data_IF_980397985438
#
_entry.id   IF_980397985438
#
_cell.length_a   1.000
_cell.length_b   1.000
_cell.length_c   1.000
_cell.angle_alpha   90.00
_cell.angle_beta   90.00
_cell.angle_gamma   90.00
#
_symmetry.space_group_name_H-M   'P 1'
#
loop_
_entity.id
_entity.type
_entity.pdbx_description
1 polymer ?
#
# COMPACT_ATOMS: atom_id res chain seq x y z
N UNK A 1 -1.31 24.96 2.32
CA UNK A 1 -2.23 23.51 2.38
C UNK A 1 -2.00 23.07 1.19
N UNK A 2 -1.47 22.08 0.69
CA UNK A 2 -1.54 21.15 -0.27
C UNK A 2 -3.30 20.67 -0.52
N UNK A 3 -3.25 20.61 -1.70
CA UNK A 3 -5.20 20.47 -1.50
C UNK A 3 -4.78 18.45 -1.86
N UNK A 4 -5.67 18.35 -0.88
CA UNK A 4 -5.39 16.23 -0.88
C UNK A 4 -5.55 15.63 -2.42
N UNK A 5 -4.67 15.07 -3.24
CA UNK A 5 -4.71 14.36 -4.41
C UNK A 5 -6.36 13.69 -4.85
N UNK A 6 -6.71 13.09 -3.56
CA UNK A 6 -8.32 12.81 -4.21
C UNK A 6 -9.29 13.27 -3.25
N UNK A 7 -9.19 14.89 -2.65
CA UNK A 7 -10.89 15.34 -2.38
C UNK A 7 -11.46 15.10 -1.19
N UNK A 8 -11.01 13.65 -0.58
CA UNK A 8 -11.40 13.49 0.65
C UNK A 8 -10.38 13.69 2.03
N UNK A 9 -10.77 14.01 2.94
CA UNK A 9 -10.06 14.44 4.10
C UNK A 9 -9.37 12.72 4.91
N UNK A 10 -8.09 12.73 4.47
CA UNK A 10 -7.75 11.77 4.83
C UNK A 10 -6.93 11.84 6.28
N UNK A 11 -7.11 10.99 7.49
CA UNK A 11 -6.06 11.27 8.33
C UNK A 11 -4.85 10.34 8.41
N UNK A 12 -3.92 10.44 9.64
CA UNK A 12 -3.06 9.33 9.71
C UNK A 12 -3.11 8.40 10.53
N UNK A 13 -3.91 7.22 10.93
CA UNK A 13 -4.75 6.04 11.72
C UNK A 13 -3.66 6.11 12.86
N UNK A 14 -2.77 6.52 12.88
CA UNK A 14 -1.39 6.76 13.74
C UNK A 14 -1.01 8.13 13.94
N UNK A 15 -0.34 8.20 15.82
CA UNK A 15 0.20 9.15 15.91
C UNK A 15 1.82 8.76 16.84
N UNK A 16 2.32 9.86 16.91
CA UNK A 16 3.95 9.44 17.75
C UNK A 16 3.44 8.65 18.84
N UNK A 17 4.28 8.00 19.14
CA UNK A 17 3.92 7.54 20.51
C UNK A 17 3.19 6.05 20.59
N UNK A 18 2.28 5.88 19.48
CA UNK A 18 1.44 4.62 19.48
C UNK A 18 2.53 3.58 19.24
N UNK A 19 2.32 2.25 19.69
CA UNK A 19 3.00 1.05 19.00
C UNK A 19 1.99 0.36 18.36
N UNK A 20 3.07 -0.76 17.66
CA UNK A 20 2.44 -1.44 16.69
C UNK A 20 2.95 -2.94 16.74
N UNK A 21 2.64 -3.72 15.96
CA UNK A 21 3.38 -5.11 15.35
C UNK A 21 3.64 -4.97 14.27
N UNK A 22 5.10 -5.27 13.83
CA UNK A 22 5.60 -5.63 12.39
C UNK A 22 6.50 -6.31 13.06
N UNK A 23 5.92 -7.85 11.99
CA UNK A 23 6.95 -9.02 11.99
C UNK A 23 7.29 -9.72 12.87
N UNK A 24 6.40 -9.91 13.76
CA UNK A 24 6.00 -10.55 15.11
C UNK A 24 7.13 -9.51 16.43
N UNK A 25 7.21 -8.12 15.45
CA UNK A 25 8.29 -7.46 17.10
C UNK A 25 7.46 -5.86 17.00
N UNK A 26 7.33 -5.46 18.06
CA UNK A 26 6.93 -4.07 18.74
C UNK A 26 7.90 -3.18 17.71
N UNK A 27 7.31 -2.41 17.56
CA UNK A 27 7.03 -0.91 16.67
C UNK A 27 6.85 0.08 17.28
N UNK A 28 7.44 1.30 17.62
CA UNK A 28 6.82 2.73 18.05
C UNK A 28 6.96 3.93 16.94
N UNK A 29 5.86 4.35 16.64
CA UNK A 29 5.77 5.48 15.84
C UNK A 29 6.52 6.30 16.28
N UNK A 30 7.39 6.91 15.84
CA UNK A 30 8.20 8.46 16.19
C UNK A 30 7.59 9.71 14.95
N UNK A 31 7.47 9.62 14.10
CA UNK A 31 7.20 10.76 13.19
C UNK A 31 5.90 9.79 12.07
N UNK A 32 4.83 10.91 12.23
CA UNK A 32 4.13 10.75 10.63
C UNK A 32 4.48 11.79 9.70
N UNK A 33 4.41 11.29 8.30
CA UNK A 33 4.81 12.32 7.34
C UNK A 33 3.61 11.95 6.35
N UNK A 34 3.58 12.89 5.67
CA UNK A 34 2.23 12.57 4.70
C UNK A 34 3.10 12.38 3.50
N UNK A 35 2.68 10.80 3.10
CA UNK A 35 3.13 10.10 1.91
C UNK A 35 3.06 11.17 0.61
N UNK A 36 4.09 10.96 -0.36
CA UNK A 36 4.11 11.50 -1.70
C UNK A 36 3.16 11.48 -2.56
N UNK A 37 2.54 12.03 -3.40
CA UNK A 37 1.76 11.45 -4.60
C UNK A 37 2.74 10.57 -5.53
N UNK A 38 2.07 9.69 -5.54
CA UNK A 38 2.88 8.68 -6.82
C UNK A 38 1.64 8.66 -8.20
N UNK A 39 2.22 9.15 -9.25
CA UNK A 39 1.27 8.11 -10.30
C UNK A 39 2.07 8.13 -11.41
N UNK A 40 1.21 6.71 -12.12
CA UNK A 40 2.00 6.04 -12.95
C UNK A 40 0.85 5.32 -13.91
N UNK A 41 1.15 5.91 -15.27
CA UNK A 41 0.14 5.60 -16.30
C UNK A 41 0.67 4.74 -17.42
N UNK A 42 -0.07 3.10 -17.52
CA UNK A 42 0.29 2.41 -18.53
C UNK A 42 -0.73 2.22 -19.48
N UNK A 43 -0.19 2.30 -20.53
CA UNK A 43 -1.08 2.35 -22.37
C UNK A 43 -0.61 1.15 -23.19
N UNK A 44 -1.82 1.11 -23.98
CA UNK A 44 -1.23 -0.40 -24.91
C UNK A 44 -1.23 -1.28 -24.14
N UNK A 45 -2.24 -1.87 -23.09
CA UNK A 45 -2.15 -3.11 -22.90
C UNK A 45 -3.01 -3.86 -23.11
N UNK A 46 -2.57 -4.73 -24.03
CA UNK A 46 -3.21 -5.83 -24.79
C UNK A 46 -3.58 -7.42 -24.79
N UNK A 47 -2.61 -7.98 -23.39
CA UNK A 47 -2.66 -8.80 -22.68
C UNK A 47 -2.44 -8.66 -21.01
N UNK A 48 -2.06 -9.61 -20.28
CA UNK A 48 -2.43 -9.04 -18.19
C UNK A 48 -0.73 -8.88 -18.79
N UNK A 49 -1.00 -7.61 -17.79
CA UNK A 49 0.19 -7.57 -17.45
C UNK A 49 0.80 -7.01 -16.32
N UNK A 50 1.97 -7.73 -15.55
CA UNK A 50 2.48 -7.85 -14.23
C UNK A 50 3.23 -6.62 -14.25
N UNK A 51 2.77 -5.96 -12.81
CA UNK A 51 3.53 -4.64 -12.56
C UNK A 51 4.01 -4.63 -11.17
N UNK A 52 5.52 -4.53 -10.87
CA UNK A 52 6.03 -4.46 -9.51
C UNK A 52 5.91 -2.63 -9.28
N UNK A 53 5.18 -2.28 -8.40
CA UNK A 53 5.29 -0.94 -7.36
C UNK A 53 6.34 -0.81 -7.07
N UNK A 54 7.23 -1.40 -6.16
CA UNK A 54 8.35 -1.35 -5.99
C UNK A 54 9.67 -0.47 -6.71
N UNK A 55 9.29 -1.31 -8.06
CA UNK A 55 10.48 -0.67 -9.26
C UNK A 55 10.13 0.78 -9.73
N UNK A 56 8.45 0.93 -9.45
CA UNK A 56 8.40 2.32 -9.88
C UNK A 56 9.06 3.38 -8.80
N UNK A 57 8.90 2.81 -7.43
CA UNK A 57 9.06 3.69 -6.45
C UNK A 57 7.93 3.70 -5.05
N UNK A 58 7.64 2.95 -5.21
CA UNK A 58 6.03 2.49 -4.20
C UNK A 58 6.64 1.80 -2.90
N UNK A 59 7.65 2.21 -2.26
CA UNK A 59 8.12 1.44 -1.30
C UNK A 59 8.59 2.10 -0.29
N UNK A 60 8.55 1.60 0.87
CA UNK A 60 9.37 2.05 2.23
C UNK A 60 10.76 1.83 2.18
N UNK A 61 11.51 3.11 2.97
CA UNK A 61 12.64 3.07 3.66
C UNK A 61 13.30 2.43 4.95
N UNK A 62 14.45 1.74 5.22
CA UNK A 62 14.67 1.02 6.12
C UNK A 62 13.92 1.96 7.46
N UNK A 63 13.45 1.25 8.56
CA UNK A 63 12.46 2.11 9.72
C UNK A 63 11.45 2.94 8.48
N UNK A 64 10.51 2.66 7.85
CA UNK A 64 9.76 3.45 7.61
C UNK A 64 8.67 2.55 7.09
N UNK A 65 7.38 2.65 7.86
CA UNK A 65 5.87 2.17 7.17
C UNK A 65 5.59 3.13 6.46
N UNK A 66 4.97 2.37 5.24
CA UNK A 66 3.87 3.06 4.56
C UNK A 66 2.44 3.08 4.35
N UNK A 67 2.05 3.93 4.80
CA UNK A 67 0.11 3.69 4.49
C UNK A 67 -0.30 4.59 3.42
N UNK A 68 -0.78 3.27 2.61
CA UNK A 68 -1.36 3.49 1.04
C UNK A 68 -2.52 3.36 0.75
N UNK A 69 -3.26 4.14 0.17
CA UNK A 69 -4.57 4.31 -0.62
C UNK A 69 -4.07 4.18 -2.19
N UNK A 70 -5.08 3.57 -2.37
CA UNK A 70 -4.46 2.91 -4.11
C UNK A 70 -6.37 3.96 -5.14
N UNK A 71 -5.87 4.59 -5.94
CA UNK A 71 -7.16 4.48 -7.31
C UNK A 71 -6.39 3.91 -8.39
N UNK A 72 -7.02 3.31 -8.94
CA UNK A 72 -6.88 2.49 -10.24
C UNK A 72 -7.93 3.40 -11.00
N UNK A 73 -7.98 3.32 -12.66
CA UNK A 73 -8.19 3.91 -13.80
C UNK A 73 -8.03 3.65 -14.93
N UNK A 74 -9.09 3.33 -15.85
CA UNK A 74 -8.76 2.93 -17.30
C UNK A 74 -9.96 1.86 -17.36
N UNK A 75 -9.91 0.94 -18.68
CA UNK A 75 -10.48 0.37 -19.12
C UNK A 75 -9.90 -1.06 -18.48
N UNK A 76 -9.11 -1.45 -17.15
CA UNK A 76 -8.54 -2.36 -16.92
C UNK A 76 -8.97 -3.07 -15.24
N UNK A 77 -9.22 -4.48 -15.67
CA UNK A 77 -9.25 -5.16 -13.82
C UNK A 77 -7.59 -5.02 -13.45
N UNK A 78 -7.74 -4.71 -11.91
CA UNK A 78 -5.92 -5.18 -11.12
C UNK A 78 -6.36 -6.01 -10.11
N UNK A 79 -5.86 -6.91 -10.20
CA UNK A 79 -5.21 -8.39 -9.33
C UNK A 79 -3.95 -7.67 -8.46
N UNK A 80 -4.76 -7.44 -7.24
CA UNK A 80 -3.17 -6.76 -5.92
C UNK A 80 -2.49 -7.60 -5.34
N UNK A 81 -1.53 -7.60 -5.03
CA UNK A 81 -0.85 -8.73 -4.16
C UNK A 81 0.16 -8.42 -3.56
N UNK A 82 0.53 -8.78 -2.42
CA UNK A 82 1.82 -7.86 -1.77
C UNK A 82 3.02 -9.39 -1.21
N UNK A 83 4.01 -8.99 -2.08
CA UNK A 83 4.91 -9.52 -2.51
C UNK A 83 6.03 -9.08 -1.33
N UNK A 84 6.42 -10.00 -0.49
CA UNK A 84 7.98 -10.26 0.41
C UNK A 84 8.05 -11.54 1.32
N UNK A 85 8.93 -11.25 2.60
CA UNK A 85 9.26 -12.17 3.09
C UNK A 85 8.69 -12.53 4.35
N UNK A 86 7.24 -12.00 4.34
CA UNK A 86 6.46 -11.83 5.63
C UNK A 86 5.22 -11.16 5.65
N UNK A 87 4.29 -12.51 5.51
CA UNK A 87 3.16 -12.49 6.26
C UNK A 87 1.93 -12.13 5.86
N UNK A 88 0.81 -12.31 6.52
CA UNK A 88 -0.96 -11.58 5.51
C UNK A 88 -1.00 -10.24 5.64
N UNK A 89 -1.61 -9.83 5.23
CA UNK A 89 -2.12 -8.52 4.61
C UNK A 89 -2.68 -7.74 5.52
N UNK A 90 -2.15 -6.56 6.24
CA UNK A 90 -2.93 -5.45 6.77
C UNK A 90 -3.51 -4.86 5.72
N UNK A 91 -4.38 -4.87 5.19
CA UNK A 91 -5.34 -3.76 3.99
C UNK A 91 -5.84 -4.34 3.08
N UNK A 92 -6.90 -4.50 2.79
CA UNK A 92 -7.77 -4.44 1.18
C UNK A 92 -8.07 -5.82 0.50
N UNK A 93 -7.86 -5.42 -0.23
CA UNK A 93 -8.55 -6.57 -1.52
C UNK A 93 -7.44 -7.47 -1.84
N UNK A 94 -6.10 -7.21 -1.47
CA UNK A 94 -4.52 -7.73 -1.25
C UNK A 94 -4.79 -9.08 -0.60
N UNK A 95 -5.25 -9.13 0.80
CA UNK A 95 -5.75 -10.46 1.69
C UNK A 95 -7.00 -11.12 0.53
N UNK A 96 -7.66 -10.99 -0.24
CA UNK A 96 -8.35 -12.02 -0.62
C UNK A 96 -8.09 -12.24 -1.98
N UNK A 97 -7.27 -11.76 -2.99
CA UNK A 97 -6.91 -11.98 -4.52
C UNK A 97 -7.99 -11.65 -4.79
N UNK A 98 -8.83 -10.53 -4.85
CA UNK A 98 -9.45 -9.92 -5.87
C UNK A 98 -9.29 -9.02 -6.92
N UNK A 99 -9.52 -9.00 -8.24
CA UNK A 99 -9.69 -8.16 -9.29
C UNK A 99 -10.40 -6.87 -8.53
N UNK A 100 -9.39 -5.50 -8.84
CA UNK A 100 -10.01 -4.47 -8.43
C UNK A 100 -9.98 -3.46 -9.82
N UNK A 101 -11.01 -2.24 -9.93
CA UNK A 101 -11.02 -1.34 -11.06
C UNK A 101 -11.23 -0.04 -10.46
N UNK A 102 -11.78 1.10 -11.51
CA UNK A 102 -12.10 2.35 -10.74
C UNK A 102 -13.07 2.51 -10.10
N UNK A 103 -13.84 1.32 -9.91
CA UNK A 103 -15.80 2.02 -8.94
C UNK A 103 -15.05 0.84 -8.08
N UNK A 104 -13.88 0.12 -7.49
CA UNK A 104 -13.57 -0.11 -6.19
C UNK A 104 -13.10 1.04 -5.33
N UNK A 105 -13.87 0.91 -4.20
CA UNK A 105 -13.65 1.78 -2.64
C UNK A 105 -12.48 1.74 -2.69
N UNK A 106 -11.53 3.11 -2.06
CA UNK A 106 -10.31 3.45 -1.66
C UNK A 106 -10.04 3.05 -0.22
N UNK A 107 -11.27 2.59 0.44
CA UNK A 107 -11.25 2.20 1.83
C UNK A 107 -10.65 0.46 1.49
N UNK A 108 -10.85 -0.32 0.63
CA UNK A 108 -10.75 -1.57 -0.25
C UNK A 108 -9.48 -1.72 -0.59
N UNK A 109 -9.13 -0.73 -1.16
CA UNK A 109 -8.11 -0.33 -1.79
C UNK A 109 -6.57 0.45 -0.90
N UNK A 110 -6.47 0.43 0.01
CA UNK A 110 -5.51 0.68 1.34
C UNK A 110 -4.74 -0.43 1.90
N UNK A 111 -3.32 -0.21 1.96
CA UNK A 111 -2.50 -1.36 2.19
C UNK A 111 -1.37 -0.22 3.34
N UNK A 112 -0.86 -1.13 4.24
CA UNK A 112 0.62 -0.92 5.02
C UNK A 112 1.97 -1.52 4.26
N UNK A 113 2.83 -1.48 3.93
CA UNK A 113 4.27 -1.80 3.02
C UNK A 113 5.29 -1.10 4.08
N UNK A 114 6.22 -2.15 5.06
CA UNK A 114 7.04 -2.19 5.88
C UNK A 114 8.72 -2.22 4.76
N UNK A 115 8.83 -1.45 5.13
CA UNK A 115 10.22 -1.13 4.59
C UNK A 115 10.73 -1.45 2.84
N UNK A 116 11.49 -1.89 1.94
CA UNK A 116 11.32 -2.45 0.88
C UNK A 116 11.81 -4.26 0.85
N UNK A 117 11.60 -4.79 2.19
CA UNK A 117 11.88 -6.33 2.29
C UNK A 117 10.88 -7.17 2.56
N UNK A 118 10.03 -6.00 3.41
CA UNK A 118 9.22 -7.20 4.52
C UNK A 118 7.77 -7.42 3.57
N UNK A 119 7.09 -6.41 2.77
CA UNK A 119 6.27 -6.38 1.57
C UNK A 119 6.09 -5.43 0.12
N UNK A 120 5.96 -5.30 -1.03
CA UNK A 120 5.60 -4.50 -1.56
C UNK A 120 4.22 -4.70 -2.62
N UNK A 121 3.68 -3.65 -3.14
CA UNK A 121 2.34 -4.16 -3.61
C UNK A 121 3.05 -4.68 -5.23
N UNK A 122 2.46 -5.66 -5.62
CA UNK A 122 2.59 -5.93 -6.78
C UNK A 122 1.23 -6.47 -7.77
N UNK A 123 1.00 -5.68 -9.00
CA UNK A 123 -0.76 -6.04 -9.96
C UNK A 123 -0.21 -7.11 -10.88
N UNK A 124 -1.16 -6.91 -11.18
CA UNK A 124 -1.30 -8.11 -12.51
C UNK A 124 -2.55 -7.07 -13.09
N UNK A 125 -2.54 -6.07 -14.29
CA UNK A 125 -3.40 -5.87 -15.10
C UNK A 125 -3.93 -6.54 -16.05
N UNK A 126 -5.56 -6.51 -16.18
CA UNK A 126 -6.08 -7.63 -17.26
C UNK A 126 -6.75 -6.25 -17.53
N UNK A 127 -6.64 -6.50 -19.15
CA UNK A 127 -7.44 -5.24 -19.91
C UNK A 127 -8.59 -5.86 -20.08
N UNK A 128 -10.14 -4.73 -19.84
CA UNK A 128 -11.44 -5.44 -20.13
C UNK A 128 -11.63 -4.94 -21.74
N UNK A 129 -11.44 -4.09 -22.36
CA UNK A 129 -11.30 -3.82 -23.74
C UNK A 129 -9.71 -3.39 -24.14
N UNK A 130 -9.47 -4.11 -25.53
CA UNK A 130 -8.30 -3.92 -25.96
C UNK A 130 -7.63 -2.88 -27.17
N UNK A 131 -7.21 -2.16 -27.50
CA UNK A 131 -6.06 -1.69 -26.29
C UNK A 131 -6.63 -0.72 -24.97
N UNK A 132 -6.46 -1.84 -23.93
CA UNK A 132 -6.46 -0.94 -22.40
C UNK A 132 -5.34 0.02 -22.81
N UNK A 133 -5.81 0.90 -21.20
CA UNK A 133 -4.52 1.91 -20.14
C UNK A 133 -4.74 1.76 -18.53
N UNK A 134 -4.50 1.71 -17.86
CA UNK A 134 -4.28 1.74 -16.47
C UNK A 134 -3.21 2.53 -15.78
N UNK A 135 -4.49 3.10 -15.32
CA UNK A 135 -3.74 4.49 -14.40
C UNK A 135 -3.03 4.54 -13.00
N UNK A 136 -2.69 4.03 -11.82
CA UNK A 136 -2.36 3.94 -10.85
C UNK A 136 -2.04 5.06 -10.00
N UNK A 137 -2.79 5.42 -9.12
CA UNK A 137 -2.48 6.71 -8.43
C UNK A 137 -2.31 6.27 -6.57
N UNK A 138 -1.88 6.55 -6.01
CA UNK A 138 -1.21 6.40 -4.75
C UNK A 138 -1.31 7.76 -3.47
N UNK A 139 -1.86 8.00 -2.43
CA UNK A 139 -1.31 8.98 -2.10
C UNK A 139 -1.43 7.59 -0.35
N UNK A 140 -0.83 8.62 0.82
CA UNK A 140 -0.96 7.83 2.33
C UNK A 140 -0.49 8.71 3.40
N UNK A 141 0.42 8.00 3.98
CA UNK A 141 1.39 8.47 4.96
C UNK A 141 2.21 7.91 5.29
N UNK A 142 3.63 8.14 5.37
CA UNK A 142 4.44 7.59 6.10
C UNK A 142 5.28 7.56 7.76
N UNK A 143 4.88 6.79 8.39
CA UNK A 143 5.26 6.27 9.33
C UNK A 143 6.84 6.16 9.68
N UNK A 144 7.64 6.84 11.01
CA UNK A 144 8.85 6.42 11.19
C UNK A 144 8.68 5.72 12.37
N UNK A 145 9.25 4.46 12.00
CA UNK A 145 9.03 3.43 13.62
C UNK A 145 10.43 2.61 14.19
N UNK A 146 10.73 2.84 15.41
CA UNK A 146 11.45 2.07 15.74
C UNK A 146 11.13 0.89 16.66
N UNK A 147 12.16 -0.30 16.58
CA UNK A 147 11.43 -1.60 17.46
C UNK A 147 12.09 -1.01 18.87
N UNK A 148 10.82 -1.57 19.84
CA UNK A 148 10.40 -0.97 21.27
C UNK A 148 10.13 -2.34 21.61
N UNK A 149 10.56 -2.33 23.03
CA UNK A 149 10.21 -2.97 24.40
C UNK A 149 8.43 -2.97 24.69
N UNK A 150 7.62 -2.16 24.28
CA UNK A 150 6.58 -1.50 25.08
C UNK A 150 5.37 -2.79 23.72
N UNK A 151 4.40 -2.54 25.44
CA UNK A 151 3.68 -3.72 24.78
C UNK A 151 2.48 -3.33 22.99
N UNK A 152 2.55 -3.98 22.00
CA UNK A 152 2.11 -3.15 20.73
C UNK A 152 0.86 -2.79 20.78
N UNK A 153 -0.58 -1.83 20.52
CA UNK A 153 -1.56 -1.43 20.78
C UNK A 153 -2.11 -1.90 19.65
N UNK A 154 -2.71 -3.33 19.54
CA UNK A 154 -3.48 -4.23 17.87
C UNK A 154 -4.50 -2.92 17.33
N UNK A 155 -4.14 -2.45 16.25
CA UNK A 155 -4.74 -2.64 15.07
C UNK A 155 -4.53 -1.51 13.98
N UNK A 156 -4.64 -1.94 12.53
CA UNK A 156 -3.89 -3.24 11.85
C UNK A 156 -2.28 -2.58 11.20
N UNK A 157 -1.63 -2.81 12.78
CA UNK A 157 -0.76 -3.64 11.36
C UNK A 157 -0.34 -4.77 12.46
N UNK A 158 -0.08 -5.96 11.11
CA UNK A 158 0.75 -6.97 11.56
C UNK A 158 0.96 -7.20 9.98
N UNK A 159 2.22 -7.24 9.60
CA UNK A 159 3.07 -7.72 8.22
C UNK A 159 3.91 -9.05 8.85
N UNK A 160 3.68 -10.33 8.98
CA UNK A 160 4.17 -10.93 9.99
C UNK A 160 5.63 -11.42 9.53
N UNK A 161 6.40 -12.09 10.62
CA UNK A 161 7.43 -13.09 10.43
C UNK A 161 7.37 -14.41 11.29
N UNK A 162 7.54 -15.25 10.54
CA UNK A 162 7.33 -16.93 11.01
C UNK A 162 5.85 -17.50 10.72
N UNK A 163 6.07 -18.46 10.23
CA UNK A 163 6.75 -20.03 10.09
C UNK A 163 7.24 -20.15 8.32
#
# INVERSE_FOLDING_TARGET
MSTPFFGEPYAPIYKPGDTLQIAGKAYEVKEVKPAFPFRKKYTNITIDRSIDLKDEGLKGKPGELLHVWLRLSGPCEALIRIEGAGGEVAGGYAGTEKYADEDTPLNMLSFFIFEDKYGWLYLTAKPIITPAWLQIEAQGFVYIVDETTKAPVSFPPYISAKR
#
